data_IF_341647062696
#
_entry.id   IF_341647062696
#
_cell.length_a   1.000
_cell.length_b   1.000
_cell.length_c   1.000
_cell.angle_alpha   90.00
_cell.angle_beta   90.00
_cell.angle_gamma   90.00
#
_symmetry.space_group_name_H-M   'P 1'
#
loop_
_entity.id
_entity.type
_entity.pdbx_description
1 polymer ?
#
# COMPACT_ATOMS: atom_id res chain seq x y z
N UNK A 1 9.69 -33.84 -19.60
CA UNK A 1 8.51 -32.86 -18.99
C UNK A 1 8.94 -31.56 -18.51
N UNK A 2 8.90 -30.48 -19.13
CA UNK A 2 9.28 -28.99 -18.29
C UNK A 2 8.45 -29.01 -17.70
N UNK A 3 9.30 -28.23 -16.61
CA UNK A 3 8.85 -27.30 -15.54
C UNK A 3 8.48 -26.03 -15.97
N UNK A 4 7.33 -25.84 -15.45
CA UNK A 4 6.87 -24.49 -15.71
C UNK A 4 7.20 -23.28 -14.23
N UNK A 5 7.93 -22.51 -14.47
CA UNK A 5 8.14 -21.80 -13.31
C UNK A 5 6.99 -20.32 -13.37
N UNK A 6 6.91 -19.93 -12.27
CA UNK A 6 5.66 -18.83 -12.18
C UNK A 6 6.56 -18.03 -11.20
N UNK A 7 6.45 -16.63 -11.65
CA UNK A 7 6.80 -15.71 -10.60
C UNK A 7 6.16 -15.62 -9.61
N UNK A 8 6.77 -15.37 -8.13
CA UNK A 8 5.86 -15.17 -7.03
C UNK A 8 5.59 -13.93 -7.23
N UNK A 9 4.44 -13.39 -6.67
CA UNK A 9 3.49 -12.35 -6.13
C UNK A 9 4.92 -11.50 -5.41
N UNK A 10 5.15 -9.97 -6.18
CA UNK A 10 6.22 -9.02 -5.51
C UNK A 10 5.35 -8.07 -4.95
N UNK A 11 5.72 -7.91 -3.87
CA UNK A 11 5.04 -6.93 -2.76
C UNK A 11 5.85 -6.32 -2.70
N UNK A 12 6.06 -4.58 -2.60
CA UNK A 12 7.13 -3.60 -2.86
C UNK A 12 6.55 -3.06 -1.27
N UNK A 13 7.58 -2.44 -0.71
CA UNK A 13 7.67 -1.85 0.60
C UNK A 13 7.04 -0.08 0.11
N UNK A 14 5.88 0.13 0.67
CA UNK A 14 5.55 1.97 0.80
C UNK A 14 6.35 3.04 0.51
N UNK A 15 7.79 2.47 0.84
CA UNK A 15 8.79 3.59 0.84
C UNK A 15 9.24 4.07 -0.82
N UNK A 16 8.75 2.69 -1.75
CA UNK A 16 9.60 2.38 -2.62
C UNK A 16 8.16 2.97 -3.97
N UNK A 17 6.86 3.40 -3.17
CA UNK A 17 5.90 4.35 -3.83
C UNK A 17 6.56 5.40 -4.51
N UNK A 18 6.03 5.91 -5.84
CA UNK A 18 6.29 7.37 -6.43
C UNK A 18 5.06 8.44 -5.83
N UNK A 19 5.28 9.43 -5.56
CA UNK A 19 4.76 10.06 -5.24
C UNK A 19 3.57 10.08 -6.47
N UNK A 20 2.05 10.70 -6.80
CA UNK A 20 0.72 10.86 -7.31
C UNK A 20 -0.02 10.12 -7.19
N UNK A 21 -1.28 9.79 -8.44
CA UNK A 21 -2.23 9.55 -7.94
C UNK A 21 -2.24 8.09 -8.66
N UNK A 22 -3.11 7.51 -7.97
CA UNK A 22 -3.01 5.73 -8.16
C UNK A 22 -4.52 5.39 -8.23
N UNK A 23 -5.39 4.65 -8.96
CA UNK A 23 -6.47 3.28 -8.76
C UNK A 23 -6.34 2.12 -7.65
N UNK A 24 -7.42 2.96 -6.77
CA UNK A 24 -7.66 1.93 -5.85
C UNK A 24 -8.23 0.43 -5.73
N UNK A 25 -7.51 -0.77 -5.55
CA UNK A 25 -8.20 -2.04 -5.98
C UNK A 25 -8.38 -2.77 -5.07
N UNK A 26 -7.87 -2.42 -3.82
CA UNK A 26 -8.07 -3.09 -1.93
C UNK A 26 -6.97 -2.44 -1.54
N UNK A 27 -7.25 -3.75 0.03
CA UNK A 27 -6.79 -3.61 0.87
C UNK A 27 -6.85 -4.95 1.94
N UNK A 28 -6.14 -5.42 2.59
CA UNK A 28 -5.96 -7.10 2.32
C UNK A 28 -4.99 -7.02 3.11
N UNK A 29 -5.42 -7.92 4.57
CA UNK A 29 -4.59 -8.32 6.23
C UNK A 29 -3.82 -9.52 5.34
N UNK A 30 -2.52 -9.89 5.27
CA UNK A 30 -2.15 -11.15 4.68
C UNK A 30 -1.40 -11.55 5.71
N UNK A 31 -2.07 -12.18 7.51
CA UNK A 31 -0.89 -12.52 8.58
C UNK A 31 -0.61 -11.24 9.34
N UNK A 32 0.65 -11.65 10.33
CA UNK A 32 1.34 -11.05 11.29
C UNK A 32 3.07 -10.97 10.96
N UNK A 33 3.72 -10.23 11.09
CA UNK A 33 4.85 -10.63 11.10
C UNK A 33 5.49 -11.02 12.21
N UNK A 34 6.70 -11.09 12.79
CA UNK A 34 7.49 -11.53 13.35
C UNK A 34 7.67 -10.69 15.05
N UNK A 35 7.04 -9.40 14.78
CA UNK A 35 6.79 -8.80 15.93
C UNK A 35 5.46 -8.70 16.58
N UNK A 36 4.11 -9.98 15.67
CA UNK A 36 2.96 -10.03 15.86
C UNK A 36 1.89 -9.17 15.51
N UNK A 37 2.76 -8.30 14.53
CA UNK A 37 1.71 -6.76 14.16
C UNK A 37 0.81 -7.61 12.74
N UNK A 38 0.18 -7.01 12.91
CA UNK A 38 -0.88 -7.54 11.12
C UNK A 38 0.11 -6.67 9.95
N UNK A 39 -0.16 -7.90 9.09
CA UNK A 39 0.47 -6.81 7.88
C UNK A 39 -0.71 -6.92 7.14
N UNK A 40 -0.61 -5.44 6.32
CA UNK A 40 -1.59 -5.34 5.07
C UNK A 40 -0.78 -4.93 3.91
N UNK A 41 -1.46 -5.40 3.07
CA UNK A 41 -1.21 -5.39 0.95
C UNK A 41 -2.02 -4.43 0.46
N UNK A 42 -1.66 -3.23 0.38
CA UNK A 42 -2.22 -2.51 -0.73
C UNK A 42 -2.26 -2.37 -2.58
N UNK A 43 -3.22 -3.09 -3.04
CA UNK A 43 -3.49 -3.31 -4.64
C UNK A 43 -3.41 -1.65 -5.03
N UNK A 44 -2.45 -1.23 -6.18
CA UNK A 44 -2.65 -0.12 -6.65
C UNK A 44 -2.08 0.15 -8.19
N UNK A 45 -2.65 1.11 -9.01
CA UNK A 45 -2.99 1.02 -10.47
C UNK A 45 -2.40 2.11 -10.71
N UNK A 46 -1.49 2.19 -11.56
CA UNK A 46 -1.08 3.61 -12.38
C UNK A 46 -0.36 3.43 -13.74
N UNK A 47 -1.06 3.76 -14.79
CA UNK A 47 -0.70 3.94 -16.15
C UNK A 47 -0.63 1.83 -16.63
N UNK A 48 -2.19 1.70 -16.24
CA UNK A 48 -2.16 0.51 -16.44
C UNK A 48 -1.11 -0.63 -15.79
N UNK A 49 -0.46 -0.19 -14.66
CA UNK A 49 0.34 -1.32 -13.90
C UNK A 49 -0.26 -1.68 -13.20
N UNK A 50 -0.42 -2.78 -12.50
CA UNK A 50 -0.62 -2.79 -10.88
C UNK A 50 0.40 -3.13 -10.06
N UNK A 51 0.66 -2.51 -8.81
CA UNK A 51 1.59 -3.25 -7.96
C UNK A 51 0.91 -3.32 -6.90
N UNK A 52 1.55 -4.12 -5.96
CA UNK A 52 1.13 -4.30 -4.50
C UNK A 52 2.18 -3.71 -3.53
N UNK A 53 1.89 -2.98 -2.40
CA UNK A 53 2.68 -2.63 -1.69
C UNK A 53 2.06 -3.43 -0.03
N UNK A 54 3.23 -3.06 0.88
CA UNK A 54 3.32 -3.10 2.00
C UNK A 54 2.65 -1.64 2.65
N UNK A 55 1.15 -1.87 3.32
CA UNK A 55 0.94 -0.69 3.87
C UNK A 55 0.78 -0.60 5.30
N UNK A 56 1.67 0.58 5.51
CA UNK A 56 1.24 1.03 7.15
C UNK A 56 -0.28 1.20 7.50
N UNK A 57 -0.08 1.05 8.67
CA UNK A 57 -1.52 0.66 9.67
C UNK A 57 -1.99 1.88 9.41
N UNK A 58 -1.53 3.02 9.61
CA UNK A 58 -2.50 4.30 9.28
C UNK A 58 -3.44 3.90 7.68
N UNK A 59 -2.93 3.85 7.22
CA UNK A 59 -3.30 3.69 5.64
C UNK A 59 -4.80 2.58 5.96
N UNK A 60 -3.76 1.28 6.34
CA UNK A 60 -5.27 0.65 6.60
C UNK A 60 -6.76 0.98 6.95
N UNK A 61 -5.97 1.64 8.02
CA UNK A 61 -7.41 2.29 8.88
C UNK A 61 -8.07 3.29 8.27
N UNK A 62 -7.43 4.16 7.55
CA UNK A 62 -7.89 5.57 7.11
C UNK A 62 -8.66 4.81 5.76
N UNK A 63 -8.50 3.70 4.93
CA UNK A 63 -9.61 2.88 4.14
C UNK A 63 -10.90 2.38 4.63
N UNK A 64 -10.15 1.54 5.78
CA UNK A 64 -11.57 0.77 6.73
C UNK A 64 -12.32 2.00 7.05
N UNK A 65 -12.22 2.86 7.55
CA UNK A 65 -13.14 4.05 8.15
C UNK A 65 -13.96 4.55 6.83
N UNK A 66 -13.26 4.46 5.85
CA UNK A 66 -14.20 5.11 4.55
C UNK A 66 -15.19 4.71 4.09
N UNK A 67 -16.59 5.07 3.61
CA UNK A 67 -17.08 4.30 3.10
C UNK A 67 -17.01 4.49 1.43
N UNK A 68 -16.02 4.90 1.12
CA UNK A 68 -15.96 4.38 -0.71
C UNK A 68 -14.64 5.13 -1.22
N UNK A 69 -13.59 4.39 -1.40
CA UNK A 69 -12.10 4.85 -2.35
C UNK A 69 -11.89 4.47 -3.78
N UNK A 70 -11.52 5.41 -4.67
CA UNK A 70 -11.51 4.87 -5.72
C UNK A 70 -9.64 5.38 -5.82
N UNK A 71 -9.57 6.42 -5.53
CA UNK A 71 -8.38 6.58 -5.76
C UNK A 71 -7.85 6.98 -4.61
N UNK A 72 -6.43 6.32 -4.83
CA UNK A 72 -5.34 6.99 -3.63
C UNK A 72 -4.30 8.01 -4.17
N UNK A 73 -3.78 9.27 -3.67
CA UNK A 73 -2.73 10.06 -3.89
C UNK A 73 -1.77 10.20 -2.56
N UNK A 74 -0.57 9.66 -3.53
CA UNK A 74 0.21 9.65 -2.38
C UNK A 74 1.60 10.73 -2.65
N UNK A 75 1.54 11.84 -1.56
CA UNK A 75 1.85 13.11 -1.22
C UNK A 75 3.72 13.05 -1.07
N UNK A 76 4.12 11.75 -0.70
CA UNK A 76 5.34 11.79 -0.18
C UNK A 76 5.22 11.57 1.07
N UNK A 77 6.29 11.79 2.10
CA UNK A 77 6.83 11.89 3.42
C UNK A 77 6.83 13.20 4.09
N UNK A 78 6.28 12.89 5.32
CA UNK A 78 6.78 14.29 6.10
C UNK A 78 7.49 13.37 7.39
N UNK A 79 8.24 14.33 8.21
CA UNK A 79 8.68 14.06 9.55
C UNK A 79 7.91 14.69 10.99
N UNK A 80 7.57 13.93 11.51
CA UNK A 80 7.15 14.03 13.26
C UNK A 80 8.17 15.27 13.82
N UNK A 81 7.17 15.91 15.11
CA UNK A 81 7.78 16.40 15.63
C UNK A 81 9.21 15.41 16.52
N UNK A 82 8.94 13.97 16.94
CA UNK A 82 9.80 13.31 17.46
C UNK A 82 11.16 12.57 16.24
N UNK A 83 11.03 13.22 14.62
CA UNK A 83 11.88 12.81 14.03
C UNK A 83 11.25 11.39 13.27
N UNK A 84 10.22 10.91 13.05
CA UNK A 84 9.74 9.88 12.16
C UNK A 84 9.28 10.41 11.02
N UNK A 85 9.39 9.52 9.59
CA UNK A 85 9.29 9.90 8.90
C UNK A 85 7.61 8.91 8.68
N UNK A 86 6.63 9.65 8.29
CA UNK A 86 5.81 9.24 7.80
C UNK A 86 4.87 9.55 6.43
N UNK A 87 4.28 8.13 6.01
CA UNK A 87 3.78 8.59 4.69
C UNK A 87 2.59 9.29 5.13
N UNK A 88 2.18 10.08 3.54
CA UNK A 88 1.21 11.01 3.89
C UNK A 88 0.00 10.77 2.32
N UNK A 89 -0.90 10.69 2.83
CA UNK A 89 -1.97 10.03 1.68
C UNK A 89 -3.24 11.18 1.61
N UNK A 90 -3.72 11.28 0.08
CA UNK A 90 -5.06 11.56 0.22
C UNK A 90 -6.12 10.59 -0.82
N UNK A 91 -7.49 10.73 -0.10
CA UNK A 91 -8.13 9.27 -0.75
C UNK A 91 -9.35 10.23 -1.71
N UNK A 92 -9.64 9.37 -2.75
CA UNK A 92 -11.07 10.62 -3.60
C UNK A 92 -11.80 9.31 -3.66
N UNK A 93 -13.35 9.65 -4.22
CA UNK A 93 -13.86 8.66 -4.58
C UNK A 93 -13.89 8.46 -5.89
#
# INVERSE_FOLDING_TARGET
MEQKWEEAEKILSWKEMQTGVYSYHGIERRGTNDYGRPISVVTLERGGVKKMFYAPASLYWDLKNRSETNFIKYEGTQTSAKGYDYPVFMYSA
#
